data_IF_002251982838
#
_entry.id   IF_002251982838
#
_cell.length_a   1.000
_cell.length_b   1.000
_cell.length_c   1.000
_cell.angle_alpha   90.00
_cell.angle_beta   90.00
_cell.angle_gamma   90.00
#
_symmetry.space_group_name_H-M   'P 1'
#
loop_
_entity.id
_entity.type
_entity.pdbx_description
1 polymer ?
#
# COMPACT_ATOMS: atom_id res chain seq x y z
N UNK A 1 -14.81 -23.98 -17.08
CA UNK A 1 -15.87 -24.21 -16.60
C UNK A 1 -16.42 -22.83 -16.16
N UNK A 2 -17.48 -22.30 -17.11
CA UNK A 2 -18.05 -20.81 -16.67
C UNK A 2 -18.33 -20.29 -15.04
N UNK A 3 -18.12 -19.25 -14.62
CA UNK A 3 -18.25 -19.07 -13.36
C UNK A 3 -19.62 -18.64 -13.39
N UNK A 4 -20.43 -18.64 -12.25
CA UNK A 4 -21.73 -18.39 -12.06
C UNK A 4 -21.99 -17.22 -11.59
N UNK A 5 -22.39 -16.63 -11.85
CA UNK A 5 -23.04 -14.92 -11.55
C UNK A 5 -23.95 -14.31 -12.08
N UNK A 6 -23.45 -12.94 -11.76
CA UNK A 6 -24.17 -11.47 -12.31
C UNK A 6 -23.39 -10.58 -12.90
N UNK A 7 -23.17 -10.50 -14.08
CA UNK A 7 -22.27 -9.55 -14.68
C UNK A 7 -23.04 -7.83 -14.43
N UNK A 8 -22.02 -6.70 -14.13
CA UNK A 8 -22.82 -5.38 -14.30
C UNK A 8 -22.08 -4.82 -14.69
N UNK A 9 -23.04 -4.21 -16.41
CA UNK A 9 -22.45 -2.93 -17.17
C UNK A 9 -22.85 -2.21 -17.14
N UNK A 10 -21.61 -0.96 -17.02
CA UNK A 10 -21.77 0.40 -16.69
C UNK A 10 -21.75 0.75 -18.28
N UNK A 11 -22.05 2.47 -18.07
CA UNK A 11 -22.38 3.35 -19.65
C UNK A 11 -20.95 3.56 -20.12
N UNK A 12 -20.14 3.46 -19.26
CA UNK A 12 -18.79 3.47 -20.32
C UNK A 12 -17.88 2.24 -20.52
N UNK A 13 -19.12 0.89 -20.82
CA UNK A 13 -18.43 -0.37 -21.21
C UNK A 13 -17.58 -0.99 -20.58
N UNK A 14 -17.15 -0.32 -19.14
CA UNK A 14 -16.68 -1.68 -18.23
C UNK A 14 -17.51 -1.88 -17.46
N UNK A 15 -17.42 -2.93 -17.38
CA UNK A 15 -18.10 -4.50 -16.35
C UNK A 15 -17.51 -5.33 -15.22
N UNK A 16 -17.96 -5.75 -14.21
CA UNK A 16 -17.07 -6.53 -13.32
C UNK A 16 -18.39 -7.23 -13.47
N UNK A 17 -17.68 -8.73 -12.81
CA UNK A 17 -18.14 -9.99 -12.61
C UNK A 17 -18.99 -10.42 -11.02
N UNK A 18 -19.95 -10.05 -10.57
CA UNK A 18 -19.97 -9.87 -9.26
C UNK A 18 -20.50 -11.70 -8.61
N UNK A 19 -19.82 -12.88 -8.81
CA UNK A 19 -19.64 -14.08 -9.03
C UNK A 19 -19.10 -15.02 -7.43
N UNK A 20 -18.54 -16.61 -7.26
CA UNK A 20 -18.28 -16.68 -6.40
C UNK A 20 -17.26 -16.50 -5.97
N UNK A 21 -16.21 -15.79 -6.50
CA UNK A 21 -15.18 -15.51 -5.97
C UNK A 21 -15.23 -13.76 -5.44
N UNK A 22 -16.49 -13.22 -5.69
CA UNK A 22 -16.61 -11.87 -5.60
C UNK A 22 -16.79 -11.73 -4.18
N UNK A 23 -16.14 -10.55 -3.35
CA UNK A 23 -16.50 -10.01 -2.36
C UNK A 23 -16.62 -8.59 -2.33
N UNK A 24 -17.76 -7.86 -1.59
CA UNK A 24 -17.57 -6.50 -1.82
C UNK A 24 -16.75 -5.73 -0.44
N UNK A 25 -15.82 -5.05 -0.37
CA UNK A 25 -15.26 -4.24 0.73
C UNK A 25 -15.72 -2.78 1.24
N UNK A 26 -15.20 -2.55 2.04
CA UNK A 26 -14.99 -1.58 2.71
C UNK A 26 -13.62 -0.94 3.37
N UNK A 27 -13.40 0.63 2.93
CA UNK A 27 -12.40 1.36 3.47
C UNK A 27 -12.99 1.95 4.42
N UNK A 28 -12.05 1.49 5.69
CA UNK A 28 -12.54 1.66 6.95
C UNK A 28 -12.34 3.06 7.65
N UNK A 29 -11.03 3.47 7.33
CA UNK A 29 -10.83 4.47 6.89
C UNK A 29 -9.31 4.90 6.96
N UNK A 30 -8.44 6.28 6.68
CA UNK A 30 -7.32 6.14 6.40
C UNK A 30 -6.81 7.53 7.47
N UNK A 31 -5.48 7.26 8.01
CA UNK A 31 -4.48 8.58 8.98
C UNK A 31 -3.44 8.00 8.76
N UNK A 32 -2.45 9.28 9.61
CA UNK A 32 -1.67 9.27 9.32
C UNK A 32 -0.62 8.89 10.68
N UNK A 33 0.50 8.36 10.71
CA UNK A 33 1.27 8.20 11.59
C UNK A 33 1.87 9.41 11.93
N UNK A 34 2.41 10.27 12.57
CA UNK A 34 3.40 11.84 12.76
C UNK A 34 4.42 11.12 12.68
N UNK A 35 5.67 11.76 12.35
CA UNK A 35 7.24 11.17 12.80
C UNK A 35 7.28 11.52 13.72
N UNK A 36 7.77 10.52 14.79
CA UNK A 36 8.01 10.69 16.21
C UNK A 36 8.99 11.25 16.88
N UNK A 37 9.79 11.73 16.23
CA UNK A 37 11.06 13.02 16.19
C UNK A 37 12.21 12.40 16.94
N UNK A 38 11.87 10.97 17.82
CA UNK A 38 13.11 10.38 18.52
C UNK A 38 13.25 9.63 18.69
N UNK A 39 14.43 9.34 18.37
CA UNK A 39 15.84 8.00 18.36
C UNK A 39 15.14 6.94 19.99
N UNK A 40 14.89 5.82 19.82
CA UNK A 40 14.61 5.19 20.72
C UNK A 40 15.18 3.75 21.13
N UNK A 41 16.31 3.26 22.13
CA UNK A 41 16.82 2.41 22.49
C UNK A 41 15.34 0.88 22.38
N UNK A 42 14.09 1.50 22.64
CA UNK A 42 13.21 0.23 22.05
C UNK A 42 13.67 -0.46 21.24
N UNK A 43 12.94 -1.69 21.01
CA UNK A 43 13.34 -2.99 20.04
C UNK A 43 11.94 -2.71 19.68
N UNK A 44 11.07 -2.22 20.24
CA UNK A 44 9.80 -2.72 19.66
C UNK A 44 9.10 -1.41 20.09
N UNK A 45 7.76 -1.12 19.16
CA UNK A 45 7.29 0.40 19.10
C UNK A 45 5.98 -0.12 18.31
N UNK A 46 4.54 -0.07 19.42
CA UNK A 46 3.35 0.28 18.90
C UNK A 46 2.70 1.16 18.71
N UNK A 47 1.80 1.51 17.80
CA UNK A 47 0.73 2.23 17.80
C UNK A 47 -0.17 1.92 17.39
N UNK A 48 -1.68 2.38 17.82
CA UNK A 48 -3.12 1.97 17.50
C UNK A 48 -3.12 2.92 16.18
N UNK A 49 -4.13 2.40 14.95
CA UNK A 49 -4.70 2.93 14.27
C UNK A 49 -5.89 3.76 14.88
N UNK A 50 -6.84 3.51 15.56
CA UNK A 50 -8.13 3.57 16.04
C UNK A 50 -9.33 3.18 14.99
N UNK A 51 -8.64 2.80 13.76
CA UNK A 51 -9.93 1.66 13.26
C UNK A 51 -10.05 0.48 13.46
N UNK A 52 -11.66 0.34 13.70
CA UNK A 52 -12.35 -1.02 14.41
C UNK A 52 -12.42 -1.48 12.85
N UNK A 53 -12.80 -3.32 13.43
CA UNK A 53 -12.97 -3.64 12.68
C UNK A 53 -14.23 -4.63 12.42
N UNK A 54 -15.29 -4.43 11.89
CA UNK A 54 -16.56 -5.23 12.83
C UNK A 54 -16.42 -6.09 12.58
N UNK A 55 -17.39 -7.26 13.55
CA UNK A 55 -17.61 -8.63 13.38
C UNK A 55 -17.67 -8.72 12.55
N UNK A 56 -17.35 -10.64 12.11
CA UNK A 56 -17.30 -11.24 10.73
C UNK A 56 -17.00 -10.58 9.93
N UNK A 57 -15.71 -9.77 9.73
CA UNK A 57 -15.15 -9.48 8.88
C UNK A 57 -13.70 -9.74 9.39
N UNK A 58 -12.54 -9.95 8.01
CA UNK A 58 -11.36 -9.87 7.92
C UNK A 58 -11.21 -8.28 7.11
N UNK A 59 -9.93 -8.09 7.39
CA UNK A 59 -8.96 -7.21 6.90
C UNK A 59 -7.74 -6.78 6.35
N UNK A 60 -7.49 -5.92 5.70
CA UNK A 60 -5.77 -5.51 5.52
C UNK A 60 -5.35 -4.22 5.98
N UNK A 61 -4.04 -4.08 6.02
CA UNK A 61 -4.23 -2.47 6.54
C UNK A 61 -2.79 -2.24 5.56
N UNK A 62 -3.21 -1.40 4.48
CA UNK A 62 -2.25 -0.63 3.97
C UNK A 62 -1.69 0.30 4.30
N UNK A 63 0.03 0.35 4.18
CA UNK A 63 0.44 1.52 4.74
C UNK A 63 1.53 1.99 3.54
N UNK A 64 2.00 3.23 3.51
CA UNK A 64 3.01 3.73 3.01
C UNK A 64 4.14 3.39 3.37
N UNK A 65 4.81 3.27 4.59
CA UNK A 65 6.05 2.36 4.87
C UNK A 65 5.78 1.15 5.68
N UNK A 66 6.30 0.09 5.52
CA UNK A 66 6.22 -1.13 6.55
C UNK A 66 7.59 -1.68 6.45
N UNK A 67 8.58 -1.59 6.30
CA UNK A 67 9.99 -1.37 6.14
C UNK A 67 11.08 -0.09 6.52
N UNK A 68 11.75 -0.36 7.56
CA UNK A 68 12.99 0.81 7.90
C UNK A 68 14.15 0.38 7.80
N UNK A 69 15.35 0.91 6.82
CA UNK A 69 16.72 1.04 7.83
C UNK A 69 16.94 2.05 8.66
N UNK A 70 16.93 1.90 9.83
CA UNK A 70 17.55 2.66 10.68
C UNK A 70 18.78 2.83 10.74
N UNK A 71 19.35 3.91 11.58
CA UNK A 71 20.37 4.47 12.13
C UNK A 71 20.92 4.89 13.04
N UNK A 72 21.97 4.47 13.73
CA UNK A 72 22.57 5.05 14.60
C UNK A 72 24.03 5.40 14.96
N UNK A 73 24.44 6.08 16.30
CA UNK A 73 25.58 6.38 16.27
C UNK A 73 27.23 5.23 17.12
N UNK A 74 27.90 5.68 16.28
CA UNK A 74 29.16 5.04 16.12
C UNK A 74 30.13 6.00 17.00
N UNK A 75 30.73 6.08 17.82
CA UNK A 75 31.84 6.82 18.59
C UNK A 75 32.95 6.38 18.30
N UNK A 76 33.89 7.27 17.78
CA UNK A 76 35.13 7.35 17.09
C UNK A 76 36.18 8.52 17.92
N UNK A 77 36.43 7.96 19.40
CA UNK A 77 37.23 8.46 20.09
C UNK A 77 36.37 10.19 20.78
N UNK A 78 36.87 11.16 20.40
CA UNK A 78 36.00 12.55 20.33
C UNK A 78 34.88 12.87 19.51
N UNK A 79 35.21 11.92 18.20
CA UNK A 79 34.18 11.95 17.30
C UNK A 79 33.06 11.17 17.09
N UNK A 80 31.86 11.21 16.72
CA UNK A 80 30.93 10.81 16.51
C UNK A 80 30.59 10.03 14.99
N UNK A 81 30.34 9.46 14.37
CA UNK A 81 29.86 8.93 12.89
C UNK A 81 28.57 8.04 12.93
N UNK A 82 27.18 9.05 12.63
CA UNK A 82 26.44 7.91 12.11
C UNK A 82 26.53 6.35 11.13
N UNK A 83 25.67 5.58 11.35
CA UNK A 83 25.72 3.97 10.60
C UNK A 83 24.45 3.07 10.48
N UNK A 84 24.44 2.69 9.80
CA UNK A 84 23.43 1.18 9.62
C UNK A 84 23.35 0.61 11.15
N UNK A 85 22.30 1.01 11.79
CA UNK A 85 21.95 0.21 13.10
C UNK A 85 20.96 -0.88 13.34
N UNK A 86 20.29 -1.47 12.07
CA UNK A 86 19.40 -2.44 11.55
C UNK A 86 18.45 -1.55 10.98
N UNK A 87 17.45 -2.25 10.78
CA UNK A 87 16.20 -2.96 10.05
C UNK A 87 14.65 -2.63 11.15
N UNK A 88 14.06 -1.91 10.60
CA UNK A 88 12.35 -1.98 11.63
C UNK A 88 11.28 -2.64 10.58
N UNK A 89 10.53 -3.56 10.88
CA UNK A 89 9.43 -4.21 10.05
C UNK A 89 8.14 -3.98 11.18
N UNK A 90 7.26 -3.36 10.26
CA UNK A 90 5.68 -3.40 11.10
C UNK A 90 4.70 -4.32 10.59
N UNK A 91 4.40 -5.03 11.80
CA UNK A 91 3.16 -5.75 11.62
C UNK A 91 2.18 -5.57 12.49
N UNK A 92 0.74 -5.54 11.13
CA UNK A 92 -0.30 -5.09 12.04
C UNK A 92 -1.05 -6.31 12.55
N UNK A 93 -1.89 -6.17 13.37
CA UNK A 93 -2.66 -6.98 14.66
C UNK A 93 -4.07 -6.74 15.09
N UNK A 94 -4.50 -7.59 14.76
CA UNK A 94 -6.20 -7.01 15.71
C UNK A 94 -6.35 -6.92 16.99
N UNK A 95 -6.49 -6.20 17.87
CA UNK A 95 -6.61 -6.35 19.41
C UNK A 95 -7.85 -6.74 19.77
N UNK A 96 -7.79 -7.43 20.92
CA UNK A 96 -9.60 -8.18 21.51
C UNK A 96 -10.88 -6.96 21.58
N UNK A 97 -10.60 -5.61 21.14
CA UNK A 97 -11.55 -4.67 20.85
C UNK A 97 -11.89 -4.91 19.48
N UNK A 98 -10.73 -5.56 18.70
CA UNK A 98 -11.05 -5.46 16.71
C UNK A 98 -10.20 -4.02 16.39
N UNK A 99 -9.74 -3.54 17.43
CA UNK A 99 -8.95 -2.35 16.70
C UNK A 99 -8.14 -2.73 15.84
N UNK A 100 -6.99 -2.41 14.67
CA UNK A 100 -6.36 -2.41 13.96
C UNK A 100 -4.75 -1.46 14.71
N UNK A 101 -4.11 -2.59 15.34
CA UNK A 101 -2.42 -1.52 15.80
C UNK A 101 -1.78 -2.16 14.91
N UNK A 102 -0.37 -1.77 15.03
CA UNK A 102 0.74 -2.10 14.67
C UNK A 102 1.95 -2.04 15.12
N UNK A 103 2.28 -3.03 15.27
CA UNK A 103 3.91 -3.35 16.15
C UNK A 103 4.76 -3.24 15.25
N UNK A 104 6.00 -2.11 15.53
CA UNK A 104 7.33 -2.25 14.80
C UNK A 104 8.47 -3.12 15.56
N UNK A 105 9.22 -4.25 15.04
CA UNK A 105 9.76 -4.81 15.40
C UNK A 105 11.34 -4.83 14.94
N UNK A 106 11.86 -3.98 15.67
CA UNK A 106 13.65 -4.06 15.51
C UNK A 106 14.40 -4.65 15.57
N UNK A 107 15.74 -5.24 14.17
CA UNK A 107 16.51 -5.78 14.18
C UNK A 107 17.49 -5.42 14.26
N UNK A 108 18.68 -5.40 15.07
CA UNK A 108 20.25 -5.17 15.23
C UNK A 108 20.93 -5.53 14.14
N UNK A 109 21.62 -4.39 13.44
CA UNK A 109 22.54 -4.73 11.92
C UNK A 109 23.98 -5.10 13.38
N UNK A 110 24.74 -5.79 12.34
CA UNK A 110 25.96 -5.92 13.15
C UNK A 110 27.06 -5.51 12.56
N UNK A 111 27.05 -4.60 11.60
CA UNK A 111 27.36 -3.42 10.36
C UNK A 111 28.28 -2.74 11.20
N UNK A 112 29.84 -2.44 11.04
CA UNK A 112 30.30 -0.98 12.16
C UNK A 112 30.84 -0.24 10.98
N UNK A 113 31.15 1.25 12.02
CA UNK A 113 31.46 2.52 11.30
C UNK A 113 33.58 2.27 11.82
N UNK A 114 34.07 2.26 10.53
CA UNK A 114 35.74 1.88 11.30
C UNK A 114 35.93 0.91 12.04
N UNK A 115 35.20 -0.36 12.21
CA UNK A 115 35.21 -0.81 13.38
C UNK A 115 34.35 -0.99 14.81
N UNK A 116 33.91 0.43 14.62
CA UNK A 116 34.11 0.36 16.23
C UNK A 116 31.87 0.31 16.12
N UNK A 117 31.24 -0.53 16.43
CA UNK A 117 29.60 -0.98 16.38
C UNK A 117 29.21 0.57 16.71
N UNK A 118 27.87 0.19 16.01
CA UNK A 118 26.71 1.89 15.81
C UNK A 118 26.06 1.29 16.49
N UNK A 119 25.47 2.31 17.39
CA UNK A 119 24.51 1.96 18.62
C UNK A 119 22.95 1.75 18.03
N UNK A 120 22.19 1.25 19.02
CA UNK A 120 20.81 0.89 18.65
C UNK A 120 19.91 2.07 18.39
N UNK A 121 19.58 2.66 17.43
CA UNK A 121 18.20 3.53 17.48
C UNK A 121 17.32 3.01 16.57
N UNK A 122 16.15 3.32 16.68
CA UNK A 122 14.55 3.31 16.11
C UNK A 122 14.17 4.25 15.09
N UNK A 123 14.75 4.35 14.54
CA UNK A 123 13.53 5.34 13.81
C UNK A 123 12.07 5.35 13.61
N UNK A 124 11.40 6.04 14.25
CA UNK A 124 10.09 5.50 14.01
C UNK A 124 9.70 6.96 12.88
N UNK A 125 9.37 6.09 12.29
CA UNK A 125 9.17 6.63 10.31
C UNK A 125 7.57 6.92 10.35
N UNK A 126 7.37 7.81 9.82
CA UNK A 126 6.30 8.70 9.63
C UNK A 126 5.64 7.98 8.74
N UNK A 127 4.46 7.79 8.14
CA UNK A 127 3.56 7.61 7.36
C UNK A 127 2.18 7.49 7.20
N UNK A 128 1.68 7.16 5.94
CA UNK A 128 0.06 7.08 5.84
C UNK A 128 -0.30 5.52 6.10
N UNK A 129 -1.51 5.52 6.59
CA UNK A 129 -2.11 3.84 6.77
C UNK A 129 -3.64 4.36 6.22
N UNK A 130 -3.79 3.01 6.13
CA UNK A 130 -5.31 3.04 5.86
C UNK A 130 -6.06 1.36 6.07
N UNK A 131 -7.24 0.87 6.04
CA UNK A 131 -7.67 -0.22 6.59
C UNK A 131 -8.79 -0.65 5.46
N UNK A 132 -8.82 -1.41 4.57
CA UNK A 132 -10.15 -2.17 4.15
C UNK A 132 -10.39 -3.67 4.63
N UNK A 133 -11.85 -3.89 5.01
CA UNK A 133 -12.55 -4.95 5.48
C UNK A 133 -13.16 -5.20 4.75
N UNK A 134 -13.20 -6.98 4.81
CA UNK A 134 -14.63 -7.66 4.25
C UNK A 134 -14.89 -8.77 4.65
N UNK A 135 -16.47 -9.67 4.20
CA UNK A 135 -17.21 -10.39 5.39
C UNK A 135 -16.72 -11.73 5.04
N UNK A 136 -16.04 -12.45 6.04
CA UNK A 136 -15.52 -14.07 5.64
C UNK A 136 -16.81 -14.87 6.70
N UNK A 137 -17.55 -14.57 7.52
CA UNK A 137 -18.79 -14.99 8.07
C UNK A 137 -19.93 -14.10 8.54
N UNK A 138 -21.08 -14.74 7.94
CA UNK A 138 -22.27 -13.74 8.29
C UNK A 138 -23.65 -14.07 8.29
N UNK A 139 -24.54 -14.23 9.14
CA UNK A 139 -25.52 -14.53 9.49
C UNK A 139 -26.66 -12.89 8.87
N UNK A 140 -27.92 -13.17 7.79
CA UNK A 140 -28.58 -12.20 7.51
C UNK A 140 -29.99 -12.56 7.12
N UNK A 141 -31.02 -11.44 7.04
CA UNK A 141 -32.49 -11.89 7.17
C UNK A 141 -32.44 -11.16 5.19
N UNK A 142 -31.71 -10.23 4.95
CA UNK A 142 -32.19 -9.73 3.67
C UNK A 142 -30.87 -9.75 2.52
N UNK A 143 -30.95 -9.94 1.12
CA UNK A 143 -29.75 -9.78 0.37
C UNK A 143 -29.66 -10.57 -0.82
N UNK A 144 -28.60 -10.56 -1.50
CA UNK A 144 -28.52 -11.53 -2.36
C UNK A 144 -27.29 -12.13 -2.22
N UNK A 145 -27.31 -13.66 -2.77
CA UNK A 145 -25.89 -14.45 -2.78
C UNK A 145 -25.71 -15.59 -3.49
N UNK A 146 -24.70 -15.37 -4.19
CA UNK A 146 -24.49 -16.53 -4.97
C UNK A 146 -23.31 -17.81 -4.55
N UNK A 147 -24.22 -18.75 -4.61
CA UNK A 147 -23.58 -20.14 -4.40
C UNK A 147 -22.55 -20.48 -5.15
N UNK A 148 -20.88 -20.76 -5.05
CA UNK A 148 -20.30 -21.89 -5.34
C UNK A 148 -19.83 -22.79 -4.24
N UNK A 149 -19.31 -23.68 -5.05
CA UNK A 149 -19.17 -25.26 -4.77
C UNK A 149 -18.49 -25.12 -3.12
N UNK A 150 -17.73 -24.03 -2.93
CA UNK A 150 -17.26 -23.45 -1.69
C UNK A 150 -16.74 -22.16 -1.47
N UNK A 151 -17.60 -21.45 -2.00
CA UNK A 151 -17.54 -20.35 -1.43
C UNK A 151 -19.38 -19.54 -1.43
N UNK A 152 -19.08 -18.24 -0.17
CA UNK A 152 -20.39 -17.81 -0.13
C UNK A 152 -20.00 -16.11 -0.80
N UNK A 153 -20.50 -15.63 -2.03
CA UNK A 153 -20.16 -14.15 -2.31
C UNK A 153 -22.10 -13.87 -2.37
N UNK A 154 -21.86 -12.72 -1.62
CA UNK A 154 -23.21 -11.98 -1.21
C UNK A 154 -23.23 -10.42 -0.97
N UNK A 155 -24.40 -9.81 -0.99
CA UNK A 155 -24.39 -8.73 -0.25
C UNK A 155 -25.66 -8.59 -0.07
N UNK A 156 -25.36 -8.41 1.25
CA UNK A 156 -26.77 -8.19 2.48
C UNK A 156 -26.90 -6.46 3.11
N UNK A 157 -28.24 -6.60 3.80
CA UNK A 157 -28.48 -5.69 4.62
C UNK A 157 -27.82 -4.80 5.82
N UNK A 158 -26.84 -5.77 6.07
CA UNK A 158 -25.43 -5.28 6.90
C UNK A 158 -24.15 -5.17 6.12
N UNK A 159 -23.96 -5.36 4.28
CA UNK A 159 -23.16 -5.49 4.08
C UNK A 159 -21.73 -4.22 4.32
N UNK A 160 -21.09 -3.97 4.09
CA UNK A 160 -20.25 -2.66 4.08
C UNK A 160 -19.31 -2.42 2.95
N UNK A 161 -19.92 -1.58 1.72
CA UNK A 161 -19.55 -1.26 0.89
C UNK A 161 -18.12 -0.16 0.62
N UNK A 162 -17.51 -0.16 0.28
CA UNK A 162 -17.06 1.49 -0.47
C UNK A 162 -17.14 1.18 -1.90
N UNK A 163 -17.97 2.59 -2.28
CA UNK A 163 -18.08 2.78 -4.08
C UNK A 163 -16.93 3.26 -4.42
N UNK A 164 -16.62 3.31 -5.35
CA UNK A 164 -15.76 3.84 -6.41
C UNK A 164 -16.07 5.05 -6.84
N UNK A 165 -15.28 6.35 -5.78
CA UNK A 165 -15.34 7.37 -6.08
C UNK A 165 -15.01 8.29 -7.19
N UNK A 166 -14.09 7.98 -8.21
CA UNK A 166 -13.30 8.02 -9.07
C UNK A 166 -12.28 7.05 -9.81
N UNK A 167 -12.86 7.09 -11.16
CA UNK A 167 -11.45 6.46 -11.48
C UNK A 167 -11.40 7.41 -13.02
N UNK A 168 -10.20 6.67 -13.49
CA UNK A 168 -9.64 7.37 -15.33
C UNK A 168 -8.21 7.66 -15.15
N UNK A 169 -7.81 8.06 -16.19
CA UNK A 169 -6.23 7.99 -16.58
C UNK A 169 -5.74 9.64 -15.73
N UNK A 170 -4.71 9.59 -15.04
CA UNK A 170 -3.68 10.75 -15.04
C UNK A 170 -2.45 10.42 -15.18
N UNK A 171 -1.48 11.89 -15.35
CA UNK A 171 -0.43 12.15 -15.57
C UNK A 171 0.14 12.11 -14.16
N UNK A 172 1.36 11.18 -13.35
CA UNK A 172 1.60 11.85 -12.03
C UNK A 172 2.81 11.60 -12.42
N UNK A 173 3.04 12.87 -12.05
CA UNK A 173 4.84 13.34 -11.82
C UNK A 173 5.65 13.18 -10.41
N UNK A 174 5.57 14.57 -9.77
CA UNK A 174 5.87 14.73 -9.00
C UNK A 174 4.99 15.66 -7.80
N UNK A 175 4.49 14.92 -6.70
CA UNK A 175 3.14 14.88 -6.01
C UNK A 175 1.71 15.10 -6.58
N UNK A 176 1.58 14.41 -7.15
CA UNK A 176 0.21 14.42 -7.40
C UNK A 176 -0.71 13.28 -5.75
N UNK A 177 -2.38 13.74 -5.86
CA UNK A 177 -2.44 13.51 -4.95
C UNK A 177 -4.44 13.28 -5.23
N UNK A 178 -5.34 12.69 -4.69
CA UNK A 178 -7.14 12.80 -5.23
C UNK A 178 -7.34 14.19 -4.75
N UNK A 179 -6.77 15.06 -4.06
CA UNK A 179 -7.86 16.80 -4.38
C UNK A 179 -7.10 17.28 -5.63
N UNK A 180 -6.17 17.03 -6.76
CA UNK A 180 -6.64 16.95 -7.66
C UNK A 180 -7.47 17.05 -8.43
N UNK A 181 -8.17 15.89 -8.09
CA UNK A 181 -9.43 15.59 -8.60
C UNK A 181 -10.50 16.48 -8.63
N UNK A 182 -10.70 16.09 -6.93
CA UNK A 182 -12.04 16.64 -6.15
C UNK A 182 -11.26 17.25 -4.59
N UNK A 183 -11.48 18.27 -4.39
CA UNK A 183 -11.25 18.81 -2.84
C UNK A 183 -11.39 18.23 -1.31
N UNK A 184 -12.84 16.84 -1.95
CA UNK A 184 -13.03 16.54 -0.73
C UNK A 184 -12.36 15.33 -0.99
N UNK A 185 -11.37 14.54 -1.61
CA UNK A 185 -11.08 13.59 -1.92
C UNK A 185 -9.47 13.73 -1.46
N UNK A 186 -8.64 12.94 -0.33
CA UNK A 186 -7.42 13.18 -0.04
C UNK A 186 -6.57 11.59 0.30
N UNK A 187 -5.28 11.84 0.45
CA UNK A 187 -4.69 10.60 1.08
C UNK A 187 -4.95 10.09 2.18
N UNK A 188 -5.78 11.00 2.70
CA UNK A 188 -6.49 11.14 4.41
C UNK A 188 -7.97 10.52 4.93
N UNK A 189 -8.54 10.25 3.45
CA UNK A 189 -10.14 9.53 3.24
C UNK A 189 -9.97 8.61 2.34
N UNK A 190 -9.03 8.41 1.55
CA UNK A 190 -9.02 7.81 0.26
C UNK A 190 -8.02 6.86 0.28
N UNK A 191 -8.46 5.20 -0.57
CA UNK A 191 -7.27 4.81 -0.94
C UNK A 191 -7.31 4.71 -2.65
N UNK A 192 -6.03 4.99 -3.14
CA UNK A 192 -5.61 4.84 -4.82
C UNK A 192 -5.05 3.67 -5.30
N UNK A 193 -5.68 3.10 -6.17
CA UNK A 193 -5.36 1.91 -6.56
C UNK A 193 -4.58 1.97 -8.21
N UNK A 194 -2.90 2.05 -8.49
CA UNK A 194 -2.74 2.16 -9.93
C UNK A 194 -2.43 1.02 -10.88
N UNK A 195 -2.88 1.47 -11.95
CA UNK A 195 -2.11 0.52 -12.90
C UNK A 195 -1.41 0.97 -13.89
N UNK A 196 0.42 0.82 -13.63
CA UNK A 196 1.02 1.22 -14.67
C UNK A 196 1.22 -0.03 -15.57
N UNK A 197 2.11 0.28 -17.15
CA UNK A 197 2.11 -0.47 -18.07
C UNK A 197 4.01 -0.88 -17.90
N UNK A 198 4.42 0.05 -17.38
CA UNK A 198 6.03 -0.18 -17.13
C UNK A 198 6.97 -0.19 -15.87
N UNK A 199 7.28 -1.17 -15.62
CA UNK A 199 7.64 -1.58 -14.41
C UNK A 199 8.47 -0.63 -13.93
N UNK A 200 9.96 -0.07 -14.50
CA UNK A 200 10.49 0.63 -14.25
C UNK A 200 10.44 2.19 -13.54
N UNK A 201 8.80 2.69 -13.58
CA UNK A 201 8.28 3.45 -12.97
C UNK A 201 7.35 3.08 -11.51
N UNK A 202 7.81 3.84 -10.62
CA UNK A 202 7.36 3.65 -9.35
C UNK A 202 6.36 4.37 -9.41
N UNK A 203 5.15 3.85 -8.57
CA UNK A 203 4.49 5.23 -7.87
C UNK A 203 4.37 4.95 -6.29
N UNK A 204 4.86 5.83 -5.36
CA UNK A 204 5.24 5.91 -4.14
C UNK A 204 4.46 6.77 -3.42
N UNK A 205 4.74 7.29 -1.95
CA UNK A 205 4.37 8.16 -1.56
C UNK A 205 5.11 9.05 -0.51
N UNK A 206 5.33 10.28 -0.75
CA UNK A 206 6.78 11.17 0.23
C UNK A 206 5.82 11.45 1.61
N UNK A 207 6.57 11.78 2.29
CA UNK A 207 6.49 12.42 3.33
C UNK A 207 5.05 13.76 3.60
N UNK A 208 5.01 13.98 2.76
CA UNK A 208 3.77 15.16 2.68
C UNK A 208 2.76 14.23 2.08
N UNK A 209 2.49 13.12 2.27
CA UNK A 209 1.47 12.72 1.42
C UNK A 209 0.73 12.46 -0.07
N UNK A 210 1.66 12.63 -0.64
CA UNK A 210 1.70 12.98 -2.19
C UNK A 210 2.62 11.35 -2.85
N UNK A 211 1.95 11.01 -4.13
CA UNK A 211 2.11 10.04 -4.75
C UNK A 211 3.49 11.01 -5.90
N UNK A 212 4.45 10.40 -5.59
CA UNK A 212 5.58 10.59 -6.48
C UNK A 212 5.89 9.70 -7.51
N UNK A 213 6.50 9.89 -8.78
CA UNK A 213 7.45 8.94 -9.74
C UNK A 213 8.64 8.70 -9.42
N UNK A 214 9.15 7.62 -9.40
CA UNK A 214 10.77 7.49 -9.56
C UNK A 214 10.95 6.34 -10.87
N UNK A 215 11.93 6.65 -11.22
CA UNK A 215 12.60 6.00 -12.57
C UNK A 215 13.72 5.61 -12.19
N UNK A 216 14.00 3.64 -11.88
CA UNK A 216 15.69 3.57 -11.58
C UNK A 216 15.95 4.45 -10.37
N UNK A 217 14.81 4.16 -9.35
CA UNK A 217 15.82 5.14 -8.15
C UNK A 217 16.03 6.51 -7.98
N UNK A 218 15.95 7.15 -8.89
CA UNK A 218 16.11 8.58 -9.30
C UNK A 218 14.36 9.00 -9.29
N UNK A 219 14.12 10.80 -8.91
CA UNK A 219 13.06 10.98 -9.10
C UNK A 219 12.73 11.31 -10.90
N UNK A 220 11.83 10.79 -11.03
CA UNK A 220 11.08 10.95 -13.15
C UNK A 220 11.36 12.16 -13.29
N UNK A 221 12.03 12.69 -14.49
CA UNK A 221 12.15 13.94 -15.11
C UNK A 221 10.77 13.83 -16.12
N UNK A 222 9.82 13.15 -16.39
CA UNK A 222 8.53 13.01 -17.24
C UNK A 222 8.00 12.10 -16.38
N UNK A 223 6.29 13.23 -16.50
CA UNK A 223 4.82 11.75 -16.34
C UNK A 223 4.72 10.81 -16.13
N UNK A 224 4.30 10.02 -15.75
CA UNK A 224 3.63 8.26 -16.28
C UNK A 224 2.07 8.44 -16.12
N UNK A 225 1.48 8.26 -17.17
CA UNK A 225 -0.17 7.85 -17.49
C UNK A 225 -0.04 6.71 -16.66
N UNK A 226 -0.90 6.85 -15.98
CA UNK A 226 -1.47 5.58 -14.98
C UNK A 226 -3.25 5.74 -14.91
N UNK A 227 -3.92 4.64 -15.20
CA UNK A 227 -5.04 4.00 -14.81
C UNK A 227 -5.01 4.22 -13.00
N UNK A 228 -6.17 5.32 -12.59
CA UNK A 228 -6.56 5.06 -11.65
C UNK A 228 -8.12 4.78 -10.99
N UNK A 229 -7.58 3.91 -9.79
CA UNK A 229 -9.12 4.20 -8.88
C UNK A 229 -9.24 4.43 -7.59
N UNK A 230 -9.94 5.27 -7.24
CA UNK A 230 -10.68 5.90 -5.59
C UNK A 230 -10.97 5.63 -4.93
N UNK A 231 -11.03 5.01 -3.61
CA UNK A 231 -12.29 4.47 -3.14
C UNK A 231 -12.11 4.72 -1.68
N UNK A 232 -13.09 5.62 -1.17
CA UNK A 232 -12.80 6.50 -0.02
C UNK A 232 -13.63 6.00 0.92
N UNK A 233 -13.81 5.84 2.18
CA UNK A 233 -14.17 5.49 3.46
C UNK A 233 -16.18 6.46 3.87
N UNK A 234 -16.07 7.39 3.36
CA UNK A 234 -17.36 8.48 2.75
C UNK A 234 -18.43 7.79 1.75
N UNK A 235 -19.72 8.48 2.15
CA UNK A 235 -20.67 8.30 1.00
C UNK A 235 -20.03 8.44 -0.26
N UNK A 236 -21.08 7.97 -1.44
CA UNK A 236 -20.38 8.19 -2.62
C UNK A 236 -20.79 9.58 -2.92
N UNK A 237 -19.85 9.86 -3.95
CA UNK A 237 -20.49 11.29 -4.02
C UNK A 237 -21.57 11.74 -5.09
N UNK A 238 -22.29 12.24 -4.77
CA UNK A 238 -23.75 12.41 -5.61
C UNK A 238 -23.67 12.96 -6.83
N UNK A 239 -24.55 12.52 -7.72
CA UNK A 239 -25.80 11.51 -7.55
C UNK A 239 -25.50 10.24 -7.71
N UNK A 240 -26.27 9.33 -6.76
CA UNK A 240 -26.36 7.91 -6.91
C UNK A 240 -27.14 7.64 -7.87
N UNK A 241 -26.73 6.75 -8.92
CA UNK A 241 -27.61 6.18 -10.15
C UNK A 241 -28.98 5.85 -9.53
N UNK A 242 -29.28 6.23 -10.50
CA UNK A 242 -31.55 6.63 -10.75
C UNK A 242 -31.34 4.88 -10.67
N UNK A 243 -30.78 4.17 -10.88
CA UNK A 243 -31.01 2.37 -11.60
C UNK A 243 -29.69 1.64 -11.14
N UNK A 244 -30.29 0.09 -11.30
CA UNK A 244 -29.49 -0.50 -9.96
C UNK A 244 -30.06 -1.50 -9.49
N UNK A 245 -29.43 -2.77 -9.12
CA UNK A 245 -29.84 -3.41 -8.19
C UNK A 245 -29.43 -3.00 -6.84
N UNK A 246 -30.23 -2.81 -6.03
CA UNK A 246 -30.16 -1.97 -4.63
C UNK A 246 -30.37 -2.99 -3.23
N UNK A 247 -29.49 -2.56 -2.32
CA UNK A 247 -29.58 -3.49 -0.52
C UNK A 247 -30.10 -2.24 0.17
N UNK A 248 -31.12 -2.38 0.94
CA UNK A 248 -31.34 -1.51 1.73
C UNK A 248 -31.36 -2.28 3.29
N UNK A 249 -30.43 -1.18 4.09
CA UNK A 249 -31.15 -2.10 5.54
C UNK A 249 -31.63 -1.35 6.15
N UNK A 250 -32.68 -2.13 6.77
CA UNK A 250 -34.55 -2.35 7.24
C UNK A 250 -34.25 -1.55 8.60
N UNK A 251 -32.88 -1.73 9.16
CA UNK A 251 -32.54 -1.01 10.37
C UNK A 251 -32.36 0.37 10.54
N UNK A 252 -31.65 1.01 9.51
CA UNK A 252 -31.57 2.47 9.18
C UNK A 252 -32.53 3.18 8.10
N UNK A 253 -33.07 2.31 7.30
CA UNK A 253 -33.69 3.07 6.35
C UNK A 253 -32.79 3.75 4.98
N UNK A 254 -31.55 3.19 5.07
CA UNK A 254 -29.92 3.57 4.22
C UNK A 254 -30.01 2.74 3.13
N UNK A 255 -29.60 2.99 2.17
CA UNK A 255 -29.24 2.02 0.89
C UNK A 255 -28.42 1.63 1.26
N UNK A 256 -27.44 0.14 1.13
CA UNK A 256 -26.26 -0.15 2.03
C UNK A 256 -25.68 -0.48 0.21
N UNK A 257 -25.92 -0.80 -0.56
CA UNK A 257 -25.41 -1.13 -2.22
C UNK A 257 -26.78 -0.65 -3.16
N UNK A 258 -25.77 -0.60 -4.42
CA UNK A 258 -26.81 0.16 -5.89
C UNK A 258 -25.46 -0.66 -6.65
N UNK A 259 -26.19 -1.15 -7.58
CA UNK A 259 -25.43 -2.29 -8.91
C UNK A 259 -24.94 -0.73 -9.85
N UNK A 260 -25.35 0.28 -9.87
CA UNK A 260 -25.56 1.41 -10.70
C UNK A 260 -23.93 2.05 -10.57
N UNK A 261 -23.05 1.87 -9.12
CA UNK A 261 -21.89 2.45 -9.01
C UNK A 261 -20.92 1.02 -9.06
N UNK A 262 -19.80 1.26 -9.47
CA UNK A 262 -18.54 0.26 -8.81
C UNK A 262 -18.54 0.63 -7.87
N UNK A 263 -17.74 -0.69 -6.95
CA UNK A 263 -17.55 -1.29 -6.14
C UNK A 263 -16.25 -1.67 -5.70
N UNK A 264 -15.48 -1.63 -4.31
CA UNK A 264 -14.33 -1.94 -4.06
C UNK A 264 -14.56 -3.79 -4.02
N UNK A 265 -14.24 -4.28 -5.33
CA UNK A 265 -14.37 -5.72 -5.24
C UNK A 265 -13.05 -6.78 -5.78
N UNK A 266 -13.69 -8.27 -5.28
CA UNK A 266 -12.02 -9.01 -5.14
C UNK A 266 -11.00 -8.64 -5.12
N UNK A 267 -10.87 -7.94 -4.12
CA UNK A 267 -9.32 -7.71 -3.47
C UNK A 267 -8.79 -8.54 -3.46
N UNK A 268 -7.18 -9.01 -4.15
CA UNK A 268 -6.29 -10.19 -3.58
C UNK A 268 -4.97 -9.68 -2.83
N UNK A 269 -4.72 -10.18 -1.83
CA UNK A 269 -3.74 -10.15 -1.07
C UNK A 269 -2.24 -10.75 -1.42
N UNK A 270 -1.64 -10.16 -1.93
CA UNK A 270 -0.06 -10.31 -3.23
C UNK A 270 0.68 -10.50 -1.70
N UNK A 271 1.89 -11.41 -1.56
CA UNK A 271 3.29 -11.27 -1.33
C UNK A 271 4.07 -11.21 -2.30
N UNK A 272 4.80 -10.14 -2.35
CA UNK A 272 6.05 -10.02 -3.52
C UNK A 272 7.27 -9.94 -2.54
N UNK A 273 7.44 -11.24 -1.40
CA UNK A 273 8.78 -11.01 -0.92
C UNK A 273 9.65 -11.93 -1.51
N UNK A 274 9.22 -12.18 -2.28
CA UNK A 274 10.18 -12.92 -3.69
C UNK A 274 10.70 -12.04 -5.02
N UNK A 275 9.77 -10.88 -5.34
CA UNK A 275 10.03 -10.41 -6.40
C UNK A 275 11.11 -9.64 -6.34
N UNK A 276 12.03 -9.38 -5.54
CA UNK A 276 13.37 -8.85 -5.60
C UNK A 276 14.16 -9.92 -4.86
N UNK A 277 15.30 -10.24 -5.15
CA UNK A 277 16.33 -11.37 -4.95
C UNK A 277 17.87 -10.20 -5.16
N UNK A 278 18.86 -10.20 -3.88
CA UNK A 278 20.48 -10.11 -4.06
C UNK A 278 21.39 -10.98 -4.56
N UNK A 279 21.71 -11.53 -5.76
CA UNK A 279 22.73 -12.27 -5.98
C UNK A 279 23.90 -11.81 -6.39
N UNK A 280 25.30 -12.14 -5.38
CA UNK A 280 26.72 -11.98 -5.74
C UNK A 280 26.70 -9.90 -5.98
N UNK A 281 26.03 -9.18 -4.71
CA UNK A 281 25.86 -8.18 -4.86
C UNK A 281 25.23 -7.13 -5.93
N UNK A 282 24.62 -7.87 -6.70
CA UNK A 282 23.36 -7.72 -7.94
C UNK A 282 22.10 -7.84 -7.89
N UNK A 283 21.21 -6.97 -7.37
CA UNK A 283 19.36 -6.55 -7.17
C UNK A 283 19.31 -6.98 -8.46
N UNK A 284 18.32 -8.09 -8.19
CA UNK A 284 17.25 -8.77 -9.86
C UNK A 284 15.92 -8.99 -8.97
N UNK A 285 14.76 -8.00 -10.02
CA UNK A 285 13.84 -8.38 -10.30
C UNK A 285 12.83 -9.11 -10.87
N UNK A 286 12.06 -10.22 -10.18
CA UNK A 286 10.99 -11.24 -10.81
C UNK A 286 9.78 -10.89 -10.79
N UNK A 287 8.77 -10.60 -12.08
CA UNK A 287 7.95 -11.03 -12.08
C UNK A 287 6.60 -11.57 -11.37
N UNK A 288 5.75 -11.21 -10.61
CA UNK A 288 4.92 -11.71 -9.51
C UNK A 288 3.63 -12.06 -10.32
N UNK A 289 3.11 -12.94 -10.87
CA UNK A 289 1.75 -13.23 -11.62
C UNK A 289 0.75 -12.92 -10.09
N UNK A 290 -0.74 -12.39 -10.65
CA UNK A 290 -1.41 -12.14 -9.87
C UNK A 290 -2.58 -13.31 -10.10
N UNK A 291 -2.90 -14.51 -9.18
CA UNK A 291 -3.51 -15.50 -10.21
C UNK A 291 -5.29 -15.28 -10.25
N UNK A 292 -6.05 -15.15 -11.26
CA UNK A 292 -7.14 -14.67 -12.23
C UNK A 292 -7.40 -13.53 -12.33
N UNK A 293 -6.35 -12.26 -12.24
CA UNK A 293 -6.37 -11.11 -12.37
C UNK A 293 -5.13 -10.99 -13.67
N UNK A 294 -5.68 -10.41 -14.64
CA UNK A 294 -4.89 -10.48 -15.86
C UNK A 294 -4.25 -8.93 -15.63
N UNK A 295 -4.68 -8.11 -15.29
CA UNK A 295 -4.21 -6.55 -15.50
C UNK A 295 -4.65 -6.17 -14.06
N UNK A 296 -3.42 -6.29 -13.18
CA UNK A 296 -3.39 -6.01 -11.81
C UNK A 296 -3.51 -4.51 -11.66
N UNK A 297 -4.22 -3.98 -10.77
CA UNK A 297 -4.07 -2.71 -10.10
C UNK A 297 -3.61 -2.92 -8.51
N UNK A 298 -2.58 -2.23 -8.10
CA UNK A 298 -2.75 -2.10 -6.66
C UNK A 298 -2.51 -0.59 -6.06
N UNK A 299 -2.29 -0.89 -4.46
CA UNK A 299 -2.50 0.09 -3.44
C UNK A 299 -0.69 0.77 -3.40
N UNK A 300 -0.24 1.47 -3.68
CA UNK A 300 1.39 1.63 -3.49
C UNK A 300 2.08 1.38 -2.35
N UNK A 301 2.86 0.65 -1.61
CA UNK A 301 2.98 0.07 -0.52
C UNK A 301 4.66 0.01 -0.68
N UNK A 302 5.55 0.72 0.29
CA UNK A 302 6.52 -0.20 0.67
C UNK A 302 6.59 -1.33 0.96
N UNK A 303 7.62 -1.73 0.34
CA UNK A 303 7.67 -3.76 0.37
C UNK A 303 9.06 -4.23 0.42
N UNK A 304 9.65 -2.99 1.28
CA UNK A 304 11.18 -3.57 1.46
C UNK A 304 12.12 -2.54 2.01
N UNK A 305 12.98 -2.45 2.37
CA UNK A 305 14.45 -1.39 3.00
C UNK A 305 15.66 -1.88 2.32
N UNK A 306 16.71 -1.00 2.12
CA UNK A 306 17.99 -2.10 2.09
C UNK A 306 19.21 -0.64 1.65
N UNK A 307 20.69 -1.06 1.99
CA UNK A 307 21.51 -0.74 2.16
C UNK A 307 21.92 -1.01 0.59
N UNK A 308 22.43 0.43 0.14
CA UNK A 308 23.31 0.14 -1.53
C UNK A 308 23.54 1.25 -2.20
N UNK A 309 24.68 1.58 -2.57
CA UNK A 309 24.89 2.93 -3.25
C UNK A 309 24.64 2.86 -4.47
N UNK A 310 23.97 3.72 -4.81
CA UNK A 310 23.87 3.91 -6.33
C UNK A 310 22.70 3.48 -6.89
N UNK A 311 21.67 2.83 -5.69
CA UNK A 311 20.59 1.79 -5.79
C UNK A 311 19.53 3.29 -5.74
N UNK A 312 19.30 3.89 -5.12
CA UNK A 312 18.67 5.14 -4.89
C UNK A 312 19.05 6.07 -4.93
N UNK A 313 18.64 7.63 -5.26
CA UNK A 313 19.26 8.87 -5.57
C UNK A 313 18.36 10.00 -4.95
N UNK A 314 18.97 11.15 -4.27
CA UNK A 314 17.72 12.33 -3.45
C UNK A 314 17.36 13.22 -5.29
N UNK A 315 16.72 13.84 -4.37
CA UNK A 315 16.45 15.10 -5.53
C UNK A 315 17.41 16.09 -6.25
N UNK A 316 18.20 15.86 -5.66
CA UNK A 316 19.90 16.50 -6.07
C UNK A 316 20.41 15.41 -6.96
N UNK A 317 20.03 13.97 -7.53
CA UNK A 317 20.38 12.88 -8.12
C UNK A 317 21.72 12.47 -6.91
N UNK A 318 21.81 12.79 -6.21
CA UNK A 318 23.21 12.16 -5.43
C UNK A 318 22.53 10.85 -5.04
N UNK A 319 23.72 9.60 -4.71
CA UNK A 319 23.11 8.38 -4.49
C UNK A 319 23.59 8.37 -3.09
N UNK A 320 22.35 7.88 -2.47
CA UNK A 320 21.77 7.60 -1.37
C UNK A 320 22.47 6.33 -1.02
N UNK A 321 22.36 5.85 0.66
CA UNK A 321 23.08 5.03 1.45
C UNK A 321 22.01 3.75 1.23
N UNK A 322 20.66 4.18 1.70
CA UNK A 322 19.42 3.75 1.89
C UNK A 322 18.92 3.54 0.82
N UNK A 323 18.00 2.90 0.32
CA UNK A 323 17.00 2.74 -1.03
C UNK A 323 15.63 1.69 -0.22
N UNK A 324 14.37 2.68 -0.66
CA UNK A 324 13.22 1.98 -0.39
C UNK A 324 12.72 0.88 -1.68
N UNK A 325 11.84 -0.33 -0.93
CA UNK A 325 11.45 -1.12 -2.67
C UNK A 325 10.02 -0.62 -2.35
N UNK A 326 9.15 -0.46 -3.47
CA UNK A 326 7.86 -0.44 -3.32
C UNK A 326 6.99 -1.54 -5.00
N UNK A 327 5.63 -1.18 -4.70
CA UNK A 327 5.12 -2.22 -5.44
C UNK A 327 4.83 -1.62 -6.53
N UNK A 328 4.97 -1.87 -8.28
CA UNK A 328 5.23 -1.45 -9.46
C UNK A 328 4.32 -2.57 -10.76
N UNK A 329 4.08 -2.22 -11.64
CA UNK A 329 3.76 -3.43 -12.75
C UNK A 329 3.77 -3.05 -14.38
N UNK A 330 4.04 -4.51 -14.78
CA UNK A 330 4.29 -4.18 -16.23
C UNK A 330 3.09 -4.17 -17.18
N UNK A 331 2.38 -3.82 -16.40
CA UNK A 331 0.38 -4.04 -16.93
C UNK A 331 -0.14 -5.80 -16.85
N UNK A 332 0.70 -6.33 -16.29
CA UNK A 332 0.21 -7.90 -16.51
C UNK A 332 0.85 -8.32 -15.11
N UNK A 333 1.86 -7.80 -14.60
CA UNK A 333 2.73 -8.79 -13.46
C UNK A 333 3.20 -7.53 -12.67
N UNK A 334 3.01 -7.76 -11.06
CA UNK A 334 3.71 -7.05 -10.02
C UNK A 334 5.29 -7.33 -10.14
N UNK A 335 5.61 -6.44 -9.40
CA UNK A 335 7.69 -5.78 -9.06
C UNK A 335 7.55 -5.25 -8.19
N UNK A 336 8.97 -5.81 -7.47
CA UNK A 336 8.93 -5.35 -6.34
C UNK A 336 10.85 -4.54 -6.43
N UNK A 337 10.57 -2.82 -6.94
CA UNK A 337 11.68 -2.29 -7.53
C UNK A 337 11.78 -0.94 -6.08
N UNK A 338 13.49 -0.95 -6.52
CA UNK A 338 13.62 0.36 -5.93
C UNK A 338 13.35 1.67 -6.13
N UNK A 339 12.52 2.21 -5.36
CA UNK A 339 11.82 4.10 -5.41
C UNK A 339 12.79 4.52 -4.98
N UNK A 340 12.91 5.75 -5.30
CA UNK A 340 13.73 6.86 -4.32
C UNK A 340 12.61 7.68 -3.47
N UNK A 341 13.70 8.19 -2.22
CA UNK A 341 12.79 8.74 -0.89
C UNK A 341 14.23 9.69 -0.40
N UNK A 342 13.22 10.62 -0.15
CA UNK A 342 14.25 11.67 0.87
C UNK A 342 13.82 10.82 2.53
N UNK A 343 15.17 10.52 2.75
CA UNK A 343 15.77 9.98 4.22
C UNK A 343 15.50 11.01 4.66
N UNK A 344 14.68 11.27 6.07
CA UNK A 344 14.21 12.27 6.81
C UNK A 344 15.05 13.08 7.34
N UNK A 345 17.05 12.02 7.23
CA UNK A 345 18.11 12.31 7.79
C UNK A 345 19.23 12.82 6.66
N UNK A 346 18.56 13.17 5.46
CA UNK A 346 19.44 13.66 4.34
C UNK A 346 20.23 14.26 4.93
N UNK A 347 20.15 15.54 5.71
CA UNK A 347 20.88 16.46 5.81
C UNK A 347 22.22 16.00 7.17
N UNK A 348 22.02 14.42 7.51
CA UNK A 348 22.77 14.25 8.78
C UNK A 348 23.82 13.32 7.92
N UNK A 349 23.11 12.72 6.60
CA UNK A 349 23.55 11.55 5.76
C UNK A 349 24.47 12.34 4.68
N UNK A 350 24.88 13.26 4.41
CA UNK A 350 25.60 13.85 3.82
C UNK A 350 27.38 14.00 4.54
N UNK A 351 27.47 13.62 5.71
CA UNK A 351 28.02 13.86 6.45
C UNK A 351 29.49 12.62 6.38
N UNK A 352 29.81 12.54 5.15
CA UNK A 352 30.72 11.37 4.87
C UNK A 352 30.98 9.75 5.32
N UNK A 353 29.97 9.23 4.96
CA UNK A 353 29.63 7.92 5.18
C UNK A 353 30.62 6.58 5.36
N UNK A 354 30.97 5.45 5.54
CA UNK A 354 31.03 4.17 4.75
C UNK A 354 30.84 2.98 5.32
N UNK A 355 29.30 3.02 4.48
CA UNK A 355 28.53 1.67 4.98
C UNK A 355 28.36 1.30 3.05
N UNK A 356 29.77 0.49 2.71
CA UNK A 356 30.11 -0.01 1.71
C UNK A 356 30.32 -1.83 1.58
N UNK A 357 29.96 -2.51 2.51
CA UNK A 357 30.95 -3.54 2.79
C UNK A 357 29.81 -4.73 2.59
N UNK A 358 28.33 -4.12 2.23
CA UNK A 358 27.21 -5.46 2.28
C UNK A 358 25.94 -4.86 1.74
N UNK A 359 25.31 -5.43 1.02
CA UNK A 359 23.64 -5.08 0.17
C UNK A 359 23.65 -5.70 1.31
N UNK A 360 22.35 -4.96 1.61
CA UNK A 360 21.77 -5.54 3.19
C UNK A 360 20.07 -5.23 2.81
N UNK A 361 19.39 -6.05 2.72
CA UNK A 361 18.04 -6.51 2.62
C UNK A 361 16.95 -6.48 3.22
N UNK A 362 16.32 -6.02 3.51
CA UNK A 362 15.06 -6.53 4.45
C UNK A 362 13.61 -6.72 3.56
N UNK A 363 12.72 -7.77 3.15
CA UNK A 363 11.35 -8.07 3.10
C UNK A 363 10.21 -7.20 4.45
N UNK A 364 9.46 -6.43 3.58
CA UNK A 364 8.24 -6.21 4.33
C UNK A 364 7.28 -7.23 4.13
N UNK A 365 6.71 -7.48 5.54
CA UNK A 365 5.63 -8.62 5.65
C UNK A 365 4.40 -8.44 5.63
N UNK A 366 4.35 -6.73 4.72
CA UNK A 366 2.85 -6.73 4.48
C UNK A 366 2.17 -7.05 3.21
N UNK A 367 1.07 -7.82 2.81
CA UNK A 367 1.32 -7.87 1.16
C UNK A 367 0.47 -6.48 0.51
N UNK A 368 0.39 -7.33 -0.51
CA UNK A 368 -0.03 -5.64 -1.42
C UNK A 368 -1.57 -6.19 -1.84
N UNK A 369 -2.53 -5.34 -1.60
CA UNK A 369 -3.76 -5.66 -2.17
C UNK A 369 -3.70 -4.98 -3.58
N UNK A 370 -4.25 -6.08 -4.49
CA UNK A 370 -4.14 -6.08 -5.69
C UNK A 370 -5.91 -6.23 -6.14
N UNK A 371 -6.30 -4.93 -7.69
CA UNK A 371 -7.75 -5.28 -8.15
C UNK A 371 -7.63 -5.64 -9.18
N UNK A 372 -8.46 -5.88 -9.78
CA UNK A 372 -8.23 -6.32 -11.40
C UNK A 372 -9.06 -4.80 -11.99
N UNK A 373 -7.74 -4.74 -12.99
CA UNK A 373 -8.25 -2.94 -13.67
C UNK A 373 -9.17 -3.51 -14.58
N UNK A 374 -9.31 -4.19 -15.08
CA UNK A 374 -10.61 -5.18 -16.41
C UNK A 374 -11.81 -4.71 -15.55
N UNK A 375 -12.22 -4.73 -14.21
CA UNK A 375 -13.38 -4.71 -13.43
C UNK A 375 -13.78 -3.69 -13.76
N UNK A 376 -12.96 -2.11 -14.06
CA UNK A 376 -13.09 -0.87 -14.06
C UNK A 376 -12.74 -0.25 -15.10
N UNK A 377 -12.11 -0.38 -15.98
CA UNK A 377 -11.68 0.16 -17.55
C UNK A 377 -11.29 -1.13 -18.41
N UNK A 378 -11.90 -0.16 -19.99
CA UNK A 378 -11.96 -1.17 -21.15
C UNK A 378 -10.26 -1.25 -21.35
N UNK A 379 -9.54 -2.08 -22.08
CA UNK A 379 -8.62 -2.50 -22.32
C UNK A 379 -7.72 -2.44 -23.68
#
# INVERSE_FOLDING_TARGET
MGDYGVRVYHPDGSHFDFNERSTVCRVLGVGVQKYGGNLSNDRTWNFSTGLQVPEGYDWWLWQSYNTNQNWGIATLGIHWAFGPSGSSVATPYLDDNRVINVRWDFTASDQRVKGNSVSKIIQKTGGIYGAVAWPVAQSHDYGFQIYGVDNLAGVFDTSLVSYLMWKGEIDIHDGWSPQNINPGMSVSNCICFFHTTDPNYIIGIDSYARYRVWLHGRKADAPVRAKVCIFGNGAPLSPLSDYGLEVWSPQTGQRVYNSGRDVLIRPQLVSVDSALSIVNDQIRYSPVSVPGIRRPMYAPTNTGAGLGAGVAFNDGGDAMKTYYTWVTSDGFHLYQIPGGQQNPFEEIAYAGFFAYERTDFVYGANPVMVINAEDYFVF
#
